data_IF_427051347082
#
_entry.id   IF_427051347082
#
_cell.length_a   1.000
_cell.length_b   1.000
_cell.length_c   1.000
_cell.angle_alpha   90.00
_cell.angle_beta   90.00
_cell.angle_gamma   90.00
#
_symmetry.space_group_name_H-M   'P 1'
#
loop_
_entity.id
_entity.type
_entity.pdbx_description
1 polymer ?
#
# COMPACT_ATOMS: atom_id res chain seq x y z
N UNK A 1 3.75 12.43 3.99
CA UNK A 1 2.58 11.67 3.22
C UNK A 1 1.11 12.56 3.31
N UNK A 2 0.89 12.21 2.14
CA UNK A 2 -0.77 12.92 2.25
C UNK A 2 -1.33 12.32 2.96
N UNK A 3 -2.99 12.38 3.21
CA UNK A 3 -4.44 11.84 4.26
C UNK A 3 -4.50 10.48 3.46
N UNK A 4 -4.90 10.80 2.12
CA UNK A 4 -5.52 9.42 1.64
C UNK A 4 -4.35 8.23 1.25
N UNK A 5 -3.01 8.81 1.19
CA UNK A 5 -2.11 7.65 1.08
C UNK A 5 -1.96 6.57 2.27
N UNK A 6 -1.90 7.58 3.29
CA UNK A 6 -1.75 6.99 4.68
C UNK A 6 -2.79 5.68 4.72
N UNK A 7 -4.11 6.25 4.72
CA UNK A 7 -5.74 6.05 5.09
C UNK A 7 -5.39 4.23 3.91
N UNK A 8 -5.06 4.76 2.86
CA UNK A 8 -4.12 3.30 2.00
C UNK A 8 -3.79 2.45 2.65
N UNK A 9 -2.51 2.80 3.18
CA UNK A 9 -1.44 1.93 3.97
C UNK A 9 -2.48 1.26 4.87
N UNK A 10 -2.96 2.36 5.58
CA UNK A 10 -3.87 1.61 6.67
C UNK A 10 -4.95 0.34 6.11
N UNK A 11 -5.65 0.94 5.47
CA UNK A 11 -6.61 -0.83 4.40
C UNK A 11 -5.55 -2.09 4.36
N UNK A 12 -4.13 -1.65 3.86
CA UNK A 12 -3.62 -2.44 3.46
C UNK A 12 -3.16 -2.93 4.60
N UNK A 13 -3.01 -2.39 5.76
CA UNK A 13 -2.52 -3.02 7.19
C UNK A 13 -4.11 -3.48 7.83
N UNK A 14 -4.62 -3.70 7.17
CA UNK A 14 -6.26 -4.33 7.43
C UNK A 14 -6.91 -3.59 8.49
N UNK A 15 -6.76 -2.43 8.82
CA UNK A 15 -6.89 -1.17 9.99
C UNK A 15 -8.12 -0.28 9.17
N UNK A 16 -9.40 -0.76 9.57
CA UNK A 16 -10.91 -0.08 9.40
C UNK A 16 -10.52 1.45 9.27
N UNK A 17 -10.87 2.26 8.45
CA UNK A 17 -10.64 3.87 8.43
C UNK A 17 -11.85 4.43 8.69
N UNK A 18 -12.00 4.97 8.88
CA UNK A 18 -13.28 6.13 9.76
C UNK A 18 -13.34 7.64 9.72
N UNK A 19 -13.49 7.81 8.23
CA UNK A 19 -13.27 9.56 7.67
C UNK A 19 -14.57 10.05 8.41
N UNK A 20 -14.27 11.53 8.85
CA UNK A 20 -14.84 12.44 9.49
C UNK A 20 -15.58 11.96 11.53
N UNK A 21 -15.06 11.08 11.73
CA UNK A 21 -14.89 10.43 13.17
C UNK A 21 -14.65 11.63 14.12
N UNK A 22 -13.08 11.87 13.49
CA UNK A 22 -12.61 13.56 14.46
C UNK A 22 -12.94 14.22 13.61
N UNK A 23 -13.75 15.74 14.58
CA UNK A 23 -14.12 17.02 13.49
C UNK A 23 -12.63 17.71 12.48
N UNK A 24 -11.90 17.35 13.06
CA UNK A 24 -10.67 17.71 12.02
C UNK A 24 -10.22 17.03 11.23
N UNK A 25 -10.73 18.04 10.10
CA UNK A 25 -10.39 17.20 8.81
C UNK A 25 -9.02 16.46 8.54
N UNK A 26 -7.85 16.66 9.02
CA UNK A 26 -6.81 16.84 8.89
C UNK A 26 -6.10 15.56 9.63
N UNK A 27 -7.07 15.23 10.79
CA UNK A 27 -6.68 13.86 11.45
C UNK A 27 -7.67 12.09 10.88
N UNK A 28 -6.73 11.62 10.80
CA UNK A 28 -7.12 9.91 10.67
C UNK A 28 -7.46 9.19 11.58
N UNK A 29 -9.13 8.64 11.74
CA UNK A 29 -8.99 7.93 12.62
C UNK A 29 -9.49 6.61 12.11
N UNK A 30 -8.63 5.41 12.63
CA UNK A 30 -8.66 3.98 12.33
C UNK A 30 -8.95 3.40 13.41
N UNK A 31 -9.65 1.60 13.52
CA UNK A 31 -9.65 1.08 14.14
C UNK A 31 -9.69 -0.42 13.73
N UNK A 32 -8.73 -1.16 14.75
CA UNK A 32 -8.67 -2.77 14.33
C UNK A 32 -9.30 -3.74 15.44
N UNK A 33 -9.89 -5.12 15.37
CA UNK A 33 -10.06 -5.85 16.13
C UNK A 33 -9.14 -7.11 16.07
N UNK A 34 -8.03 -6.97 17.20
CA UNK A 34 -7.13 -8.00 17.37
C UNK A 34 -7.60 -9.40 17.74
N UNK A 35 -7.20 -10.62 16.88
CA UNK A 35 -7.64 -11.88 18.04
C UNK A 35 -6.91 -12.79 18.43
N UNK A 36 -6.88 -13.05 19.36
CA UNK A 36 -5.57 -14.14 19.91
C UNK A 36 -6.19 -14.80 21.30
N UNK A 37 -5.75 -16.37 21.41
CA UNK A 37 -6.42 -16.93 22.55
C UNK A 37 -5.93 -16.22 24.20
N UNK A 38 -5.08 -15.72 24.00
CA UNK A 38 -4.94 -14.80 25.62
C UNK A 38 -5.80 -13.84 25.49
N UNK A 39 -5.94 -12.95 25.00
CA UNK A 39 -6.66 -11.68 25.08
C UNK A 39 -8.51 -11.74 24.36
N UNK A 40 -8.13 -12.72 23.26
CA UNK A 40 -9.62 -12.88 22.79
C UNK A 40 -9.69 -11.83 21.88
N UNK A 41 -10.90 -11.18 21.44
CA UNK A 41 -11.13 -9.93 20.79
C UNK A 41 -10.87 -8.53 21.40
N UNK A 42 -9.92 -7.83 20.99
CA UNK A 42 -9.30 -7.07 21.54
C UNK A 42 -9.29 -5.56 20.46
N UNK A 43 -10.61 -4.54 20.62
CA UNK A 43 -10.51 -3.12 20.42
C UNK A 43 -9.47 -2.40 19.68
N UNK A 44 -9.04 -1.98 19.09
CA UNK A 44 -7.95 -1.22 18.97
C UNK A 44 -8.17 0.12 18.14
N UNK A 45 -8.08 1.22 18.84
CA UNK A 45 -8.50 2.54 18.27
C UNK A 45 -7.40 3.01 17.94
N UNK A 46 -6.97 3.92 16.78
CA UNK A 46 -5.75 4.50 16.52
C UNK A 46 -6.29 5.85 15.70
N UNK A 47 -5.38 6.56 16.55
CA UNK A 47 -5.78 8.60 15.71
C UNK A 47 -4.37 8.89 15.23
N UNK A 48 -4.24 9.22 14.18
CA UNK A 48 -3.42 9.68 13.60
C UNK A 48 -3.99 11.50 13.37
N UNK A 49 -3.38 12.28 14.38
CA UNK A 49 -3.03 13.86 13.53
C UNK A 49 -1.49 14.52 12.89
N UNK A 50 -2.29 15.22 11.90
CA UNK A 50 -1.16 15.92 11.13
C UNK A 50 -1.47 17.31 11.44
N UNK A 51 0.24 17.81 11.43
CA UNK A 51 -0.13 19.03 11.77
C UNK A 51 0.12 20.29 9.96
N UNK A 52 -0.95 21.08 10.47
CA UNK A 52 -1.58 21.73 9.38
C UNK A 52 -0.54 22.69 8.93
N UNK A 53 0.30 22.75 9.38
CA UNK A 53 1.89 24.20 9.28
C UNK A 53 2.84 22.87 8.82
N UNK A 54 3.00 21.57 9.18
CA UNK A 54 3.75 20.96 8.94
C UNK A 54 3.63 19.54 8.85
N UNK A 55 3.69 19.00 7.76
CA UNK A 55 2.80 17.70 7.47
C UNK A 55 4.25 16.82 7.36
N UNK A 56 4.83 17.15 7.81
CA UNK A 56 6.07 15.86 8.33
C UNK A 56 6.05 15.86 9.66
N UNK A 57 5.34 16.11 10.31
CA UNK A 57 4.98 15.94 12.11
C UNK A 57 3.46 15.36 12.14
N UNK A 58 3.53 14.35 12.68
CA UNK A 58 2.82 13.13 12.63
C UNK A 58 2.90 13.08 14.47
N UNK A 59 1.08 12.96 14.84
CA UNK A 59 1.08 12.58 16.51
C UNK A 59 0.22 11.14 16.68
N UNK A 60 1.29 10.08 16.27
CA UNK A 60 0.21 9.01 16.72
C UNK A 60 -0.01 8.49 17.86
N UNK A 61 -1.62 8.34 17.99
CA UNK A 61 -2.11 7.61 19.59
C UNK A 61 -2.64 6.55 19.09
N UNK A 62 -2.21 5.26 19.76
CA UNK A 62 -2.99 4.03 20.13
C UNK A 62 -3.57 3.68 21.50
N UNK A 63 -4.49 3.05 21.33
CA UNK A 63 -5.18 2.71 22.56
C UNK A 63 -6.20 1.46 22.16
N UNK A 64 -5.87 0.46 23.38
CA UNK A 64 -6.56 -0.74 23.40
C UNK A 64 -6.39 -1.43 24.81
N UNK A 65 -6.78 -2.03 24.96
CA UNK A 65 -7.55 -2.92 26.71
C UNK A 65 -6.11 -3.41 27.16
N UNK A 66 -5.52 -3.57 26.54
CA UNK A 66 -3.82 -4.49 26.61
C UNK A 66 -2.92 -3.35 26.26
N UNK A 67 -1.46 -3.58 27.02
CA UNK A 67 -1.05 -2.56 27.41
C UNK A 67 0.48 -2.95 26.31
N UNK A 68 0.88 -4.29 26.10
CA UNK A 68 1.43 -4.90 25.28
C UNK A 68 1.31 -4.41 24.18
N UNK A 69 0.01 -4.72 23.83
CA UNK A 69 -0.83 -4.72 22.34
C UNK A 69 -0.82 -3.56 21.65
N UNK A 70 -1.18 -2.57 22.87
CA UNK A 70 -0.94 -1.20 22.38
C UNK A 70 0.03 -0.81 21.76
N UNK A 71 1.64 -1.04 22.80
CA UNK A 71 3.00 -0.96 22.29
C UNK A 71 3.36 -1.06 20.64
N UNK A 72 3.03 -2.27 20.62
CA UNK A 72 3.36 -3.17 19.60
C UNK A 72 2.74 -2.88 18.29
N UNK A 73 1.44 -2.31 18.86
CA UNK A 73 0.74 -1.77 17.24
C UNK A 73 1.11 -0.12 16.84
N UNK A 74 1.45 0.44 17.73
CA UNK A 74 1.87 1.71 17.62
C UNK A 74 3.25 1.09 16.76
N UNK A 75 4.28 0.67 17.68
CA UNK A 75 5.80 0.56 17.08
C UNK A 75 5.52 0.26 15.06
N UNK A 76 4.80 -1.28 15.49
CA UNK A 76 4.18 -1.39 13.85
C UNK A 76 3.56 -0.54 12.72
N UNK A 77 2.68 0.37 13.13
CA UNK A 77 2.08 1.50 12.52
C UNK A 77 3.19 2.21 12.43
N UNK A 78 4.21 2.62 12.77
CA UNK A 78 5.29 4.06 13.34
C UNK A 78 6.17 3.39 12.22
N UNK A 79 6.61 2.18 11.49
CA UNK A 79 7.38 1.51 10.91
C UNK A 79 7.01 1.75 9.51
N UNK A 80 5.60 1.42 9.56
CA UNK A 80 5.28 2.25 7.96
C UNK A 80 4.90 3.03 7.79
N UNK A 81 4.79 4.27 8.79
CA UNK A 81 4.61 5.52 8.28
C UNK A 81 6.03 6.12 8.11
N UNK A 82 6.82 5.86 8.81
CA UNK A 82 8.11 6.13 8.56
C UNK A 82 8.64 5.99 6.97
N UNK A 83 8.83 6.35 6.33
CA UNK A 83 9.33 6.09 4.79
C UNK A 83 10.70 5.84 4.80
N UNK A 84 10.55 4.75 5.36
CA UNK A 84 12.20 4.29 4.60
C UNK A 84 11.94 3.44 3.27
N UNK A 85 12.64 4.40 2.63
CA UNK A 85 12.36 4.17 0.75
C UNK A 85 12.62 3.15 0.70
N UNK A 86 11.82 1.91 0.52
CA UNK A 86 11.96 0.98 -0.13
C UNK A 86 12.31 1.34 -1.24
N UNK A 87 13.40 0.78 -1.72
CA UNK A 87 13.39 0.84 -3.43
C UNK A 87 12.42 -0.31 -3.94
N UNK A 88 12.01 0.76 -4.70
CA UNK A 88 10.89 -0.16 -5.72
C UNK A 88 11.52 -0.74 -6.48
N UNK A 89 11.71 -1.79 -6.72
CA UNK A 89 12.90 -2.91 -6.77
C UNK A 89 11.93 -2.38 -8.55
N UNK A 90 12.19 -2.20 -9.17
CA UNK A 90 10.89 -2.23 -10.44
C UNK A 90 10.82 -3.21 -10.99
N UNK A 91 9.61 -4.32 -11.26
CA UNK A 91 9.98 -5.25 -11.71
C UNK A 91 11.22 -6.03 -13.37
N UNK A 92 12.06 -6.37 -13.30
CA UNK A 92 12.50 -6.51 -14.51
C UNK A 92 11.91 -5.96 -15.56
N UNK A 93 12.31 -4.89 -16.62
CA UNK A 93 11.92 -4.66 -17.70
C UNK A 93 12.22 -5.90 -18.73
N UNK A 94 11.12 -6.34 -19.05
CA UNK A 94 11.52 -7.34 -19.72
C UNK A 94 12.00 -6.99 -21.08
N UNK A 95 13.44 -8.05 -21.34
CA UNK A 95 14.34 -7.55 -22.15
C UNK A 95 13.88 -6.80 -23.41
N UNK A 96 13.88 -5.81 -23.96
CA UNK A 96 13.09 -5.69 -25.61
C UNK A 96 14.21 -6.27 -26.46
N UNK A 97 14.08 -7.35 -27.26
CA UNK A 97 14.49 -7.84 -28.11
C UNK A 97 15.28 -6.90 -29.22
N UNK A 98 16.22 -7.25 -29.86
CA UNK A 98 16.85 -6.58 -30.55
C UNK A 98 15.79 -6.90 -32.17
N UNK A 99 15.84 -5.16 -32.09
CA UNK A 99 14.94 -4.70 -33.39
C UNK A 99 16.00 -4.90 -34.50
N UNK A 100 15.71 -6.03 -35.32
CA UNK A 100 16.34 -6.34 -36.71
C UNK A 100 15.44 -4.76 -37.96
N UNK A 101 16.82 -4.54 -38.23
CA UNK A 101 16.72 -3.13 -39.31
C UNK A 101 15.37 -3.52 -40.32
N UNK A 102 14.03 -2.87 -40.49
CA UNK A 102 13.30 -2.61 -41.46
C UNK A 102 13.90 -2.71 -43.01
N UNK A 103 13.76 -3.53 -43.13
CA UNK A 103 13.81 -3.27 -45.20
C UNK A 103 11.92 -3.71 -45.64
N UNK A 104 11.35 -2.44 -45.79
CA UNK A 104 10.26 -2.20 -46.54
C UNK A 104 9.87 -3.14 -47.98
N UNK A 105 8.84 -3.07 -48.99
CA UNK A 105 7.79 -3.41 -48.77
C UNK A 105 7.73 -5.06 -49.92
N UNK A 106 7.08 -5.97 -49.30
CA UNK A 106 6.55 -6.69 -50.69
C UNK A 106 5.05 -7.40 -50.58
N UNK A 107 4.21 -7.22 -50.87
CA UNK A 107 2.85 -7.20 -51.04
C UNK A 107 3.23 -8.74 -51.88
N UNK A 108 2.22 -9.65 -51.05
CA UNK A 108 1.91 -11.00 -51.89
C UNK A 108 1.05 -11.59 -50.49
N UNK A 109 -0.28 -12.11 -51.57
CA UNK A 109 -1.25 -12.47 -50.40
C UNK A 109 -1.09 -13.97 -51.00
N UNK A 110 -0.48 -14.87 -50.13
CA UNK A 110 -0.58 -16.37 -50.13
C UNK A 110 -1.15 -17.45 -49.44
N UNK A 111 -2.12 -17.87 -49.40
CA UNK A 111 -2.59 -18.92 -47.84
C UNK A 111 -1.92 -20.28 -47.89
N UNK A 112 -0.86 -21.08 -48.46
CA UNK A 112 -0.23 -21.41 -48.66
C UNK A 112 0.63 -21.85 -47.21
N UNK A 113 0.95 -20.73 -46.43
CA UNK A 113 2.27 -20.90 -45.93
C UNK A 113 1.88 -20.85 -44.36
N UNK A 114 0.61 -20.77 -43.97
CA UNK A 114 -0.11 -21.09 -42.86
C UNK A 114 0.07 -22.04 -42.19
N UNK A 115 0.10 -23.23 -42.76
CA UNK A 115 0.61 -24.74 -42.54
C UNK A 115 1.75 -25.54 -42.40
N UNK A 116 2.55 -24.50 -42.73
CA UNK A 116 4.06 -25.42 -42.02
C UNK A 116 4.65 -25.01 -40.84
N UNK A 117 3.98 -24.66 -40.08
CA UNK A 117 4.32 -24.05 -38.17
C UNK A 117 3.98 -24.95 -37.09
N UNK A 118 3.04 -26.11 -38.05
CA UNK A 118 2.27 -26.72 -37.03
C UNK A 118 2.62 -28.43 -36.63
N UNK A 119 3.85 -28.58 -37.42
CA UNK A 119 4.88 -30.04 -36.75
C UNK A 119 6.26 -29.21 -36.14
#
# INVERSE_FOLDING_TARGET
>A
MPLSEMANLFMSLHLAVAPGLDNNPNNLVACTTFFSEATRAMLCLIRVETDPQDRTQLRLTVASGDQYLTFELKEFIKEHLVDIPRTQVAPPRAAVQPQLPTTAPATYNDPGTMLAGLL
#
